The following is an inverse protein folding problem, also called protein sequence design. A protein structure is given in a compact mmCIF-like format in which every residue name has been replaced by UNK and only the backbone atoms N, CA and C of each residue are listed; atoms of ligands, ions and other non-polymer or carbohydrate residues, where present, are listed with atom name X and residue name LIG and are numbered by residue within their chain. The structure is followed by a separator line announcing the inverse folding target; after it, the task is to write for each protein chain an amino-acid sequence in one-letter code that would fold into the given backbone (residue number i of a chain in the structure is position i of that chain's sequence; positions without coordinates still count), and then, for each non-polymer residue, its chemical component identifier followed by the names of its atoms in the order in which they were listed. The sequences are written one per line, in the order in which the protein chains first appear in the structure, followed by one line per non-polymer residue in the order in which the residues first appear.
data_IF_680549709599
#
_entry.id   IF_680549709599
#
_cell.length_a   1.000
_cell.length_b   1.000
_cell.length_c   1.000
_cell.angle_alpha   90.00
_cell.angle_beta   90.00
_cell.angle_gamma   90.00
#
_symmetry.space_group_name_H-M   'P 1'
#
loop_
_entity.id
_entity.type
_entity.pdbx_description
1 polymer ?
#
# COMPACT_ATOMS: atom_id res chain seq x y z
N UNK A 1 -5.62 -14.34 14.43
CA UNK A 1 -5.43 -15.55 13.79
C UNK A 1 -5.54 -14.64 12.67
N UNK A 2 -3.08 -14.66 12.07
CA UNK A 2 -3.01 -13.53 10.74
C UNK A 2 -3.36 -13.98 9.94
N UNK A 3 -4.19 -13.28 9.05
CA UNK A 3 -4.97 -13.16 8.18
C UNK A 3 -3.68 -13.47 6.65
N UNK A 4 -3.45 -14.40 5.62
CA UNK A 4 -2.31 -14.38 4.94
C UNK A 4 -3.09 -13.64 3.45
N UNK A 5 -2.14 -12.97 2.18
CA UNK A 5 -2.52 -12.37 1.13
C UNK A 5 -1.59 -12.70 0.73
N UNK A 6 -1.22 -13.52 -0.59
CA UNK A 6 -0.25 -13.93 -1.88
C UNK A 6 0.62 -12.40 -2.44
N UNK A 7 1.06 -12.04 -2.58
CA UNK A 7 1.88 -11.01 -3.31
C UNK A 7 1.49 -11.27 -5.16
N UNK A 8 1.63 -10.59 -5.85
CA UNK A 8 0.76 -10.51 -7.16
C UNK A 8 1.77 -11.21 -8.25
N UNK A 9 1.72 -12.18 -9.01
CA UNK A 9 2.51 -13.06 -9.86
C UNK A 9 3.62 -12.66 -10.45
N UNK A 10 3.82 -11.65 -10.05
CA UNK A 10 4.88 -11.39 -10.65
C UNK A 10 6.29 -11.09 -9.05
N UNK A 11 6.02 -11.06 -8.34
CA UNK A 11 6.91 -11.61 -6.75
C UNK A 11 7.70 -12.98 -7.21
N UNK A 12 8.73 -12.91 -7.06
CA UNK A 12 9.62 -13.92 -7.43
C UNK A 12 9.80 -14.57 -8.68
N UNK A 13 9.59 -14.12 -9.22
CA UNK A 13 9.15 -13.69 -11.12
C UNK A 13 9.16 -15.35 -11.59
N UNK A 14 8.51 -16.48 -10.79
CA UNK A 14 8.39 -17.70 -10.98
C UNK A 14 7.13 -17.57 -10.65
N UNK A 15 6.52 -19.14 -11.57
CA UNK A 15 5.08 -19.54 -11.09
C UNK A 15 4.51 -20.68 -10.22
N UNK A 16 5.65 -21.12 -9.10
CA UNK A 16 5.84 -21.80 -8.24
C UNK A 16 6.26 -21.45 -7.12
N UNK A 17 7.02 -20.09 -6.98
CA UNK A 17 7.11 -19.61 -5.61
C UNK A 17 6.02 -18.30 -5.59
N UNK A 18 5.05 -18.42 -4.06
CA UNK A 18 4.55 -17.30 -3.54
C UNK A 18 4.88 -16.51 -2.53
N UNK A 19 4.80 -15.84 -2.63
CA UNK A 19 4.96 -14.92 -1.17
C UNK A 19 3.87 -14.24 -0.78
N UNK A 20 3.97 -15.01 0.48
CA UNK A 20 2.62 -14.37 1.53
C UNK A 20 3.13 -13.07 2.58
N UNK A 21 1.96 -12.12 2.39
CA UNK A 21 2.34 -11.29 3.36
C UNK A 21 0.89 -11.00 4.60
N UNK A 22 0.73 -10.65 6.13
CA UNK A 22 0.18 -10.37 6.76
C UNK A 22 -0.97 -9.12 6.53
N UNK A 23 -1.76 -9.48 6.27
CA UNK A 23 -2.68 -8.26 5.52
C UNK A 23 -3.20 -7.55 6.75
N UNK A 24 -2.50 -7.92 8.44
CA UNK A 24 -2.84 -7.39 9.42
C UNK A 24 -1.75 -6.47 9.65
N UNK A 25 -0.53 -6.55 8.38
CA UNK A 25 0.74 -5.88 8.51
C UNK A 25 0.19 -4.31 8.39
N UNK A 26 0.86 -3.83 9.47
CA UNK A 26 1.09 -2.18 9.26
C UNK A 26 1.61 -1.61 7.97
N UNK A 27 1.15 -0.11 7.39
CA UNK A 27 1.56 -0.10 6.17
C UNK A 27 3.11 0.36 6.70
N UNK A 28 3.82 1.14 7.56
CA UNK A 28 4.81 0.97 7.94
C UNK A 28 5.54 0.12 8.01
N UNK A 29 5.23 -1.39 8.48
CA UNK A 29 5.84 -2.51 8.61
C UNK A 29 6.01 -3.12 7.10
N UNK A 30 4.65 -3.10 6.09
CA UNK A 30 5.39 -3.61 4.57
C UNK A 30 6.11 -2.35 4.19
N UNK A 31 6.09 -1.18 4.35
CA UNK A 31 7.25 -0.21 3.58
C UNK A 31 8.94 -0.40 4.24
N UNK A 32 8.95 -1.03 5.75
CA UNK A 32 9.94 -1.53 6.20
C UNK A 32 10.32 -2.90 5.19
N UNK A 33 9.67 -3.93 5.24
CA UNK A 33 9.93 -4.88 4.75
C UNK A 33 10.25 -5.14 3.19
N UNK A 34 9.86 -4.11 2.40
CA UNK A 34 10.14 -3.66 0.85
C UNK A 34 11.83 -2.88 0.95
N UNK A 35 11.92 -1.88 1.48
CA UNK A 35 13.77 -1.28 1.94
C UNK A 35 14.59 -2.22 2.11
N UNK A 36 14.10 -3.49 3.53
CA UNK A 36 14.91 -4.33 4.16
C UNK A 36 15.65 -5.27 2.76
N UNK A 37 14.51 -5.70 1.84
CA UNK A 37 14.92 -6.41 0.68
C UNK A 37 15.84 -5.78 -0.31
N UNK A 38 15.46 -4.55 -0.75
CA UNK A 38 16.68 -3.50 -1.08
C UNK A 38 17.74 -3.23 -0.61
N UNK A 39 17.90 -2.73 0.52
CA UNK A 39 19.02 -2.91 1.34
C UNK A 39 19.67 -4.57 1.38
N UNK A 40 19.10 -5.41 1.69
CA UNK A 40 19.36 -6.64 1.48
C UNK A 40 20.43 -7.19 -0.04
N UNK A 41 20.28 -6.51 -0.83
CA UNK A 41 20.26 -6.85 -2.56
C UNK A 41 21.31 -5.95 -2.43
N UNK A 42 21.82 -4.83 -2.41
CA UNK A 42 22.72 -3.68 -2.01
C UNK A 42 23.74 -3.80 -1.48
N UNK A 43 23.83 -4.50 -0.13
CA UNK A 43 24.87 -5.29 0.64
C UNK A 43 25.36 -6.49 -0.54
N UNK A 44 24.64 -7.30 -0.46
CA UNK A 44 25.35 -8.08 -1.40
C UNK A 44 25.89 -8.25 -2.38
N UNK A 45 25.61 -7.29 -3.23
CA UNK A 45 26.16 -6.45 -4.29
C UNK A 45 27.61 -5.96 -3.97
N UNK A 46 27.47 -4.98 -2.46
CA UNK A 46 28.37 -4.25 -2.58
C UNK A 46 29.70 -5.55 -1.63
N UNK A 47 29.30 -6.38 -1.11
CA UNK A 47 30.32 -7.96 -0.72
C UNK A 47 30.79 -8.32 -1.57
N UNK A 48 29.85 -8.39 -2.81
CA UNK A 48 30.82 -9.42 -4.07
C UNK A 48 31.52 -8.27 -4.81
N UNK A 49 31.60 -7.24 -4.76
CA UNK A 49 32.33 -6.36 -5.35
C UNK A 49 33.89 -6.59 -5.29
N UNK A 50 33.88 -7.06 -3.73
CA UNK A 50 34.91 -7.54 -3.03
C UNK A 50 35.60 -8.55 -3.05
N UNK A 51 35.06 -9.44 -3.58
CA UNK A 51 35.23 -11.06 -4.13
C UNK A 51 35.15 -11.58 -5.26
N UNK A 52 34.83 -10.38 -6.32
CA UNK A 52 34.32 -10.85 -7.92
C UNK A 52 35.24 -11.41 -8.22
N UNK A 53 34.70 -12.90 -9.01
CA UNK A 53 36.38 -13.59 -9.92
C UNK A 53 35.37 -14.48 -10.84
N UNK A 54 35.84 -14.91 -11.53
CA UNK A 54 35.05 -15.74 -12.51
C UNK A 54 34.61 -17.08 -12.21
N UNK A 55 35.25 -17.31 -10.57
CA UNK A 55 34.67 -18.85 -10.36
C UNK A 55 33.23 -18.75 -9.42
N UNK A 56 32.88 -17.46 -9.44
CA UNK A 56 31.75 -17.25 -8.54
C UNK A 56 30.28 -17.63 -9.81
N UNK A 57 29.71 -18.27 -9.08
CA UNK A 57 28.21 -18.79 -9.66
C UNK A 57 27.73 -17.46 -9.82
N UNK A 58 27.25 -16.32 -10.50
CA UNK A 58 26.99 -15.51 -10.76
C UNK A 58 25.06 -15.42 -11.24
N UNK A 59 25.14 -17.02 -11.86
CA UNK A 59 23.61 -17.05 -12.30
C UNK A 59 22.44 -17.08 -10.50
N UNK A 60 22.99 -17.71 -9.43
CA UNK A 60 22.79 -17.62 -8.65
C UNK A 60 22.75 -16.32 -7.19
N UNK A 61 23.49 -15.69 -8.13
CA UNK A 61 23.30 -14.08 -7.51
C UNK A 61 22.11 -13.41 -8.03
N UNK A 62 22.17 -13.61 -9.66
CA UNK A 62 21.15 -12.98 -10.81
C UNK A 62 19.73 -13.18 -10.15
N UNK A 63 19.93 -14.49 -9.62
CA UNK A 63 18.47 -15.02 -9.36
C UNK A 63 17.80 -14.66 -8.17
N UNK A 64 18.87 -14.70 -6.87
CA UNK A 64 18.74 -14.37 -5.74
C UNK A 64 17.98 -12.66 -5.71
N UNK A 65 19.10 -11.73 -6.56
CA UNK A 65 18.67 -9.73 -6.65
C UNK A 65 17.28 -10.10 -7.66
N UNK A 66 17.19 -10.65 -8.47
CA UNK A 66 15.51 -10.50 -9.09
C UNK A 66 14.76 -10.95 -8.20
N UNK A 67 14.97 -11.78 -7.53
CA UNK A 67 13.85 -12.80 -6.70
C UNK A 67 13.19 -11.58 -5.42
N UNK A 68 14.52 -10.69 -4.71
CA UNK A 68 14.19 -10.06 -3.34
C UNK A 68 14.22 -8.49 -4.18
N UNK A 69 14.53 -8.25 -5.53
CA UNK A 69 14.16 -7.14 -6.23
C UNK A 69 12.28 -7.24 -6.55
N UNK A 70 11.90 -8.27 -7.14
CA UNK A 70 10.74 -8.14 -7.54
C UNK A 70 9.80 -8.44 -6.39
N UNK A 71 10.06 -9.26 -5.31
CA UNK A 71 9.45 -9.18 -3.92
C UNK A 71 8.85 -7.18 -3.49
N UNK A 72 10.22 -6.78 -3.57
CA UNK A 72 10.24 -5.20 -2.99
C UNK A 72 9.40 -4.23 -3.77
N UNK A 73 9.36 -4.57 -5.16
CA UNK A 73 8.75 -4.17 -6.24
C UNK A 73 7.18 -4.70 -5.85
N UNK A 74 6.52 -5.24 -5.67
CA UNK A 74 5.72 -5.69 -5.73
C UNK A 74 5.01 -5.48 -4.14
N UNK A 75 5.41 -5.70 -3.10
CA UNK A 75 5.17 -4.66 -1.98
C UNK A 75 5.00 -3.42 -2.13
N UNK A 76 6.00 -2.58 -2.96
CA UNK A 76 5.38 -1.24 -2.67
C UNK A 76 4.78 -1.07 -3.98
N UNK A 77 3.92 -1.83 -5.09
CA UNK A 77 2.86 -1.60 -5.57
C UNK A 77 1.52 -1.86 -4.69
N UNK A 78 1.69 -2.73 -3.99
CA UNK A 78 0.62 -2.95 -3.03
C UNK A 78 0.26 -1.94 -2.26
N UNK A 79 1.25 -1.66 -1.48
CA UNK A 79 1.50 -0.39 -0.86
C UNK A 79 0.55 0.96 -1.23
N UNK A 80 1.53 1.33 -2.42
CA UNK A 80 0.55 2.49 -3.54
C UNK A 80 -0.91 2.15 -3.99
N UNK A 81 -1.14 0.81 -4.17
CA UNK A 81 -2.57 0.98 -4.55
C UNK A 81 -3.67 1.12 -2.68
N UNK A 82 -3.05 0.70 -2.04
CA UNK A 82 -3.97 0.71 -0.95
C UNK A 82 -3.92 2.00 -0.38
N UNK A 83 -2.75 3.17 -0.91
CA UNK A 83 -2.40 4.94 -0.19
C UNK A 83 -3.56 5.30 -1.09
N UNK A 84 -3.86 4.90 -3.05
CA UNK A 84 -4.42 5.93 -3.85
C UNK A 84 -6.41 5.76 -3.23
N UNK A 85 -6.09 4.46 -2.58
CA UNK A 85 -7.83 4.03 -2.51
C UNK A 85 -8.51 5.18 -1.34
N UNK A 86 -6.76 4.71 -0.36
CA UNK A 86 -7.29 5.44 1.38
C UNK A 86 -7.47 7.16 0.59
N UNK A 87 -6.87 8.21 -0.29
CA UNK A 87 -6.79 9.30 -0.70
C UNK A 87 -8.51 9.59 -1.04
N UNK A 88 -8.70 8.15 -2.40
CA UNK A 88 -10.19 8.69 -2.91
C UNK A 88 -11.21 8.71 -1.77
N UNK A 89 -11.23 7.87 -0.86
CA UNK A 89 -12.09 7.17 0.56
C UNK A 89 -12.30 8.71 1.37
N UNK A 90 -10.93 9.23 1.22
CA UNK A 90 -10.85 10.59 2.26
C UNK A 90 -12.02 12.30 1.05
N UNK A 91 -11.62 11.86 -0.09
CA UNK A 91 -12.44 12.57 -1.11
C UNK A 91 -13.77 12.76 -0.60
N UNK A 92 -13.85 11.28 -0.64
CA UNK A 92 -15.50 11.04 -0.77
C UNK A 92 -16.07 11.25 0.66
N UNK A 93 -15.28 11.19 1.66
CA UNK A 93 -15.93 10.87 2.82
C UNK A 93 -16.06 12.73 3.10
N UNK A 94 -15.10 13.56 2.33
CA UNK A 94 -15.16 15.62 2.59
C UNK A 94 -16.09 15.91 1.97
N UNK A 95 -16.83 15.20 0.47
CA UNK A 95 -17.76 15.32 0.00
C UNK A 95 -19.11 15.24 0.47
N UNK A 96 -19.14 14.09 1.36
CA UNK A 96 -20.64 13.82 1.96
C UNK A 96 -20.77 14.74 3.12
N UNK A 97 -19.77 14.94 3.93
CA UNK A 97 -19.81 15.93 4.84
C UNK A 97 -20.57 17.49 4.70
N UNK A 98 -19.66 17.31 3.19
CA UNK A 98 -20.47 18.91 2.47
C UNK A 98 -21.87 18.70 2.40
N UNK A 99 -22.17 17.64 1.88
CA UNK A 99 -23.68 17.63 1.17
C UNK A 99 -24.61 17.50 2.53
N UNK A 100 -23.85 16.49 3.96
CA UNK A 100 -24.70 16.93 4.93
C UNK A 100 -24.84 17.95 5.92
N UNK A 101 -23.87 18.94 5.82
CA UNK A 101 -23.85 20.62 5.84
C UNK A 101 -24.91 21.47 5.30
N UNK A 102 -24.91 20.91 3.76
CA UNK A 102 -25.78 21.83 3.06
C UNK A 102 -27.21 21.66 3.75
N UNK A 103 -27.59 19.87 3.18
CA UNK A 103 -28.74 19.99 3.96
C UNK A 103 -29.18 19.72 5.32
N UNK A 104 -28.60 20.16 6.28
CA UNK A 104 -28.52 20.71 7.55
C UNK A 104 -29.21 22.18 7.79
N UNK A 105 -28.19 22.93 6.66
CA UNK A 105 -28.66 24.21 6.59
C UNK A 105 -30.00 24.76 6.11
N UNK A 106 -30.21 23.53 5.23
CA UNK A 106 -31.53 23.77 4.51
C UNK A 106 -32.68 23.00 5.23
N UNK A 107 -32.21 22.33 6.02
CA UNK A 107 -33.28 21.97 6.91
C UNK A 107 -34.06 22.63 8.31
N UNK A 108 -32.84 23.53 8.63
CA UNK A 108 -33.01 24.45 8.97
C UNK A 108 -33.77 26.02 8.83
N UNK A 109 -33.47 26.53 7.41
CA UNK A 109 -34.21 27.74 7.12
C UNK A 109 -35.79 26.96 6.84
N UNK A 110 -36.13 25.72 7.00
CA UNK A 110 -37.28 25.62 6.39
C UNK A 110 -38.28 25.18 7.56
N UNK A 111 -37.36 25.67 8.46
CA UNK A 111 -38.15 25.33 9.70
C UNK A 111 -38.59 26.96 10.38
N UNK A 112 -37.77 27.69 10.18
CA UNK A 112 -38.17 29.33 10.59
C UNK A 112 -39.08 29.91 9.71
N UNK A 113 -38.99 29.30 8.63
CA UNK A 113 -40.20 30.05 7.50
C UNK A 113 -41.89 29.31 8.22
N UNK A 114 -41.93 28.29 8.99
CA UNK A 114 -43.14 27.72 9.27
C UNK A 114 -43.91 28.46 10.59
N UNK A 115 -43.00 28.77 11.55
CA UNK A 115 -43.46 29.15 12.45
C UNK A 115 -43.80 30.86 12.76
N UNK A 116 -44.48 31.77 11.77
CA UNK A 116 -45.00 33.00 12.18
C UNK A 116 -46.49 32.93 11.40
N UNK A 117 -47.21 32.14 11.73
CA UNK A 117 -49.04 32.08 11.55
C UNK A 117 -49.49 32.12 12.91
N UNK A 118 -49.75 32.85 13.96
CA UNK A 118 -50.79 32.67 14.88
C UNK A 118 -50.28 33.50 16.08
N UNK A 119 -50.23 35.02 16.40
CA UNK A 119 -50.55 35.25 17.56
C UNK A 119 -51.51 36.33 17.20
N UNK A 120 -52.76 36.48 17.77
CA UNK A 120 -53.96 36.92 17.82
C UNK A 120 -53.73 38.35 18.25
#
# INVERSE_FOLDING_TARGET
MSKFKALDNNSQMCSGNVLFLDENASPSALFYCANNRLNAVAKLHDELSLVYNDRINNNAISEATAFLLSDAVSIFRMVGRNSRELETARKEIDQYKKTIAMLSRAAAGKHDDSTTEGEQ
#
